data_IF_030172397206
#
_entry.id   IF_030172397206
#
_cell.length_a   1.000
_cell.length_b   1.000
_cell.length_c   1.000
_cell.angle_alpha   90.00
_cell.angle_beta   90.00
_cell.angle_gamma   90.00
#
_symmetry.space_group_name_H-M   'P 1'
#
loop_
_entity.id
_entity.type
_entity.pdbx_description
1 polymer ?
#
# COMPACT_ATOMS: atom_id res chain seq x y z
N UNK A 1 -2.99 23.66 13.89
CA UNK A 1 -1.66 23.17 13.18
C UNK A 1 -1.32 21.87 13.19
N UNK A 2 -2.09 21.02 12.41
CA UNK A 2 -1.20 19.82 12.18
C UNK A 2 0.16 19.36 12.13
N UNK A 3 1.44 18.71 13.34
CA UNK A 3 2.42 18.90 13.07
C UNK A 3 3.10 17.85 12.24
N UNK A 4 4.36 18.08 12.00
CA UNK A 4 4.66 17.12 11.06
C UNK A 4 4.73 15.54 10.83
N UNK A 5 5.05 15.40 11.97
CA UNK A 5 5.21 13.88 12.85
C UNK A 5 3.22 13.71 12.08
N UNK A 6 2.58 14.61 12.91
CA UNK A 6 1.01 13.85 12.63
C UNK A 6 0.43 14.27 11.64
N UNK A 7 0.89 14.60 10.40
CA UNK A 7 0.30 14.36 9.36
C UNK A 7 1.47 13.36 8.93
N UNK A 8 1.97 13.01 9.00
CA UNK A 8 2.96 11.06 8.55
C UNK A 8 2.36 10.49 9.52
N UNK A 9 1.97 10.31 10.52
CA UNK A 9 0.67 9.38 10.58
C UNK A 9 -0.57 8.97 10.36
N UNK A 10 -0.94 10.02 9.85
CA UNK A 10 -2.18 10.35 9.20
C UNK A 10 -2.50 9.55 7.66
N UNK A 11 -0.87 9.78 7.29
CA UNK A 11 -0.80 9.13 5.90
C UNK A 11 -0.58 7.78 5.89
N UNK A 12 0.38 7.23 7.08
CA UNK A 12 0.90 5.99 6.99
C UNK A 12 -0.41 5.31 7.55
N UNK A 13 -1.48 5.50 8.94
CA UNK A 13 -3.15 5.07 8.89
C UNK A 13 -3.56 4.70 7.72
N UNK A 14 -3.75 5.48 6.67
CA UNK A 14 -4.60 5.17 5.55
C UNK A 14 -4.17 4.59 4.46
N UNK A 15 -2.53 4.30 4.59
CA UNK A 15 -1.58 2.87 3.95
C UNK A 15 -2.22 1.56 4.78
N UNK A 16 -2.32 1.67 6.14
CA UNK A 16 -2.27 0.52 7.20
C UNK A 16 -4.05 -0.14 6.90
N UNK A 17 -5.01 1.12 6.91
CA UNK A 17 -6.40 1.00 6.57
C UNK A 17 -6.58 0.46 5.27
N UNK A 18 -5.65 0.71 4.24
CA UNK A 18 -6.39 0.68 2.99
C UNK A 18 -5.99 -0.91 2.51
N UNK A 19 -4.70 -1.24 3.44
CA UNK A 19 -3.60 -2.69 3.35
C UNK A 19 -4.81 -3.44 4.15
N UNK A 20 -5.57 -3.28 5.50
CA UNK A 20 -6.24 -4.35 6.14
C UNK A 20 -7.89 -4.38 5.05
N UNK A 21 -8.48 -3.25 4.49
CA UNK A 21 -9.52 -3.53 3.67
C UNK A 21 -9.12 -4.39 2.77
N UNK A 22 -7.71 -4.43 2.16
CA UNK A 22 -7.43 -5.68 1.12
C UNK A 22 -7.19 -7.23 1.48
N UNK A 23 -6.95 -7.02 2.75
CA UNK A 23 -6.89 -8.24 3.29
C UNK A 23 -8.36 -8.96 3.48
N UNK A 24 -9.51 -8.44 3.98
CA UNK A 24 -10.48 -8.43 4.35
C UNK A 24 -11.60 -8.72 3.21
N UNK A 25 -11.24 -8.39 2.13
CA UNK A 25 -12.13 -8.56 0.72
C UNK A 25 -12.21 -9.83 0.67
N UNK A 26 -13.51 -10.41 -0.16
CA UNK A 26 -13.83 -11.70 -0.04
C UNK A 26 -13.78 -12.45 -1.70
N UNK A 27 -13.09 -11.83 -2.35
CA UNK A 27 -13.00 -12.51 -3.51
C UNK A 27 -14.28 -12.52 -4.66
N UNK A 28 -15.36 -11.64 -4.41
CA UNK A 28 -16.60 -12.27 -5.35
C UNK A 28 -16.55 -10.72 -6.40
N UNK A 29 -18.21 -11.35 -7.37
CA UNK A 29 -17.86 -10.38 -8.10
C UNK A 29 -18.28 -8.78 -8.18
N UNK A 30 -17.41 -7.73 -8.54
CA UNK A 30 -17.08 -6.36 -8.41
C UNK A 30 -15.82 -6.18 -7.77
N UNK A 31 -15.27 -7.40 -6.83
CA UNK A 31 -14.19 -7.29 -6.18
C UNK A 31 -13.34 -7.05 -6.68
N UNK A 32 -13.25 -7.22 -8.20
CA UNK A 32 -11.65 -6.32 -8.75
C UNK A 32 -11.68 -5.13 -8.35
N UNK A 33 -12.74 -4.37 -8.75
CA UNK A 33 -12.71 -2.53 -8.51
C UNK A 33 -12.41 -2.24 -7.07
N UNK A 34 -12.43 -3.03 -6.01
CA UNK A 34 -12.50 -2.57 -4.67
C UNK A 34 -10.99 -2.38 -4.83
N UNK A 35 -10.18 -3.95 -5.34
CA UNK A 35 -8.82 -3.71 -4.91
C UNK A 35 -7.94 -2.98 -5.55
N UNK A 36 -8.62 -2.52 -7.11
CA UNK A 36 -8.30 -1.81 -7.62
C UNK A 36 -7.90 -0.31 -7.03
N UNK A 37 -9.39 0.20 -6.22
CA UNK A 37 -9.54 1.46 -5.36
C UNK A 37 -8.27 0.94 -4.35
N UNK A 38 -7.91 0.52 -3.58
CA UNK A 38 -7.02 0.40 -2.38
C UNK A 38 -5.93 -0.06 -2.48
N UNK A 39 -5.41 -0.93 -3.88
CA UNK A 39 -4.32 -0.63 -4.45
C UNK A 39 -3.47 0.76 -4.43
N UNK A 40 -4.56 1.41 -5.39
CA UNK A 40 -4.28 2.62 -6.47
C UNK A 40 -4.24 3.58 -4.92
N UNK A 41 -4.71 3.66 -4.00
CA UNK A 41 -4.50 4.65 -2.54
C UNK A 41 -3.25 4.69 -1.77
N UNK A 42 -2.66 2.92 -1.73
CA UNK A 42 -1.53 2.66 -1.48
C UNK A 42 -0.29 3.23 -1.68
N UNK A 43 -0.68 3.14 -3.32
CA UNK A 43 0.21 3.81 -4.02
C UNK A 43 0.60 5.11 -4.01
N UNK A 44 -0.58 5.98 -3.80
CA UNK A 44 -0.49 7.65 -3.74
C UNK A 44 0.29 7.95 -2.84
N UNK A 45 -0.47 7.22 -1.73
CA UNK A 45 0.03 7.03 0.03
C UNK A 45 1.96 6.92 -0.38
N UNK A 46 1.88 5.57 -0.45
CA UNK A 46 3.64 5.50 -0.34
C UNK A 46 4.44 6.54 -1.38
N UNK A 47 3.87 7.03 -2.38
CA UNK A 47 4.37 7.76 -3.42
C UNK A 47 4.73 9.49 -2.72
N UNK A 48 3.44 10.03 -1.91
CA UNK A 48 3.96 11.10 -1.38
C UNK A 48 4.79 10.82 0.17
N UNK A 49 5.08 9.57 0.76
CA UNK A 49 5.85 9.55 1.50
C UNK A 49 7.39 9.09 0.91
N UNK A 50 7.75 8.85 0.01
CA UNK A 50 8.78 8.74 -0.50
C UNK A 50 9.27 9.64 -1.71
N UNK A 51 8.61 10.46 -2.21
CA UNK A 51 9.32 11.87 -2.90
C UNK A 51 9.20 13.28 -1.99
N UNK A 52 7.93 13.07 -0.95
CA UNK A 52 7.66 15.05 -0.60
C UNK A 52 7.78 14.41 1.35
N UNK A 53 8.25 13.58 1.84
CA UNK A 53 8.33 13.67 3.12
C UNK A 53 10.44 13.73 3.50
N UNK A 54 10.41 14.54 4.10
CA UNK A 54 11.84 15.21 4.76
C UNK A 54 12.00 14.62 5.97
N UNK A 55 13.01 13.51 5.74
CA UNK A 55 13.30 12.81 6.71
C UNK A 55 14.40 14.25 7.92
N UNK A 56 14.61 14.86 6.93
CA UNK A 56 15.93 15.99 8.28
C UNK A 56 14.68 16.39 8.99
N UNK A 57 13.53 16.32 9.14
CA UNK A 57 12.53 17.01 10.24
C UNK A 57 11.95 15.72 10.84
N UNK A 58 12.40 14.42 10.91
CA UNK A 58 12.13 13.74 11.69
C UNK A 58 12.98 12.75 12.47
N UNK A 59 13.84 12.71 13.12
CA UNK A 59 14.79 12.34 13.86
C UNK A 59 14.78 10.70 13.80
N UNK A 60 14.24 9.84 13.26
CA UNK A 60 14.07 8.91 13.41
C UNK A 60 14.63 7.91 12.02
N UNK A 61 15.43 7.07 12.39
CA UNK A 61 15.84 5.98 11.80
C UNK A 61 15.56 5.08 11.10
N UNK A 62 14.49 4.86 11.76
CA UNK A 62 13.24 3.72 11.09
C UNK A 62 12.13 4.53 9.61
N UNK A 63 12.09 6.24 10.02
CA UNK A 63 11.45 6.57 8.62
C UNK A 63 12.33 6.12 7.45
N UNK A 64 13.78 6.71 7.51
CA UNK A 64 14.50 6.41 6.53
C UNK A 64 14.54 4.80 5.64
N UNK A 65 14.43 4.02 6.63
CA UNK A 65 14.49 2.45 6.43
C UNK A 65 13.02 2.57 6.02
N UNK A 66 11.84 2.93 6.22
CA UNK A 66 10.31 2.83 5.60
C UNK A 66 10.20 3.53 3.94
N UNK A 67 10.90 4.60 4.56
CA UNK A 67 11.10 5.10 2.86
C UNK A 67 11.87 4.77 1.64
N UNK A 68 13.13 3.95 2.05
CA UNK A 68 13.58 2.84 1.04
C UNK A 68 12.96 1.81 0.74
N UNK A 69 11.92 1.11 1.77
CA UNK A 69 11.05 0.28 1.53
C UNK A 69 10.12 0.44 0.49
N UNK A 70 9.60 1.99 0.79
CA UNK A 70 8.31 2.00 -0.07
C UNK A 70 9.07 2.56 -1.63
N UNK A 71 9.91 3.12 -1.95
CA UNK A 71 10.65 3.38 -2.96
C UNK A 71 10.19 2.23 -3.93
N UNK A 72 11.21 1.10 -3.39
CA UNK A 72 12.14 -0.37 -3.87
C UNK A 72 10.03 -1.00 -4.23
N UNK A 73 8.97 -0.94 -3.67
CA UNK A 73 8.31 -1.26 -3.36
C UNK A 73 7.34 -1.06 -4.97
N UNK A 74 7.65 0.41 -5.24
CA UNK A 74 6.99 1.20 -6.49
C UNK A 74 7.60 0.98 -7.51
N UNK A 75 9.11 0.59 -7.43
CA UNK A 75 10.08 -0.03 -8.21
C UNK A 75 10.15 -1.27 -9.17
N UNK A 76 9.06 -2.14 -8.34
CA UNK A 76 9.35 -3.51 -8.40
C UNK A 76 8.32 -4.25 -8.93
N UNK A 77 6.78 -3.20 -8.43
CA UNK A 77 5.64 -3.64 -8.49
C UNK A 77 4.62 -2.79 -9.26
N UNK A 78 3.77 -3.05 -10.08
CA UNK A 78 3.13 -2.28 -11.43
C UNK A 78 1.56 -3.40 -11.46
N UNK A 79 0.78 -2.84 -11.03
CA UNK A 79 -0.55 -4.20 -10.96
C UNK A 79 -1.60 -3.06 -12.03
N UNK A 80 -1.53 -1.93 -12.08
CA UNK A 80 -2.27 -1.28 -13.06
C UNK A 80 -2.64 -1.98 -14.41
N UNK A 81 -1.59 -2.26 -14.70
CA UNK A 81 -1.83 -2.84 -16.37
C UNK A 81 -2.42 -4.68 -16.06
N UNK A 82 -2.13 -5.31 -15.09
CA UNK A 82 -2.73 -6.80 -14.95
C UNK A 82 -4.09 -6.25 -14.73
N UNK A 83 -4.20 -5.38 -13.66
CA UNK A 83 -5.75 -5.28 -13.48
C UNK A 83 -6.70 -4.73 -14.12
N UNK A 84 -6.16 -3.60 -15.42
CA UNK A 84 -7.45 -3.27 -16.46
C UNK A 84 -7.51 -4.15 -17.17
N UNK A 85 -6.25 -5.22 -17.54
CA UNK A 85 -6.55 -5.90 -18.98
C UNK A 85 -7.44 -7.24 -17.99
N UNK A 86 -6.96 -7.55 -16.78
CA UNK A 86 -8.60 -8.43 -15.68
C UNK A 86 -10.05 -8.09 -16.04
N UNK A 87 -9.66 -6.86 -15.81
CA UNK A 87 -11.51 -6.15 -15.55
C UNK A 87 -12.57 -6.37 -16.88
N UNK A 88 -11.11 -6.40 -18.05
CA UNK A 88 -12.18 -6.64 -19.42
C UNK A 88 -12.57 -8.12 -19.34
N UNK A 89 -11.23 -8.99 -19.05
CA UNK A 89 -11.52 -10.29 -19.54
C UNK A 89 -12.28 -11.41 -19.07
N UNK A 90 -11.49 -11.16 -17.11
CA UNK A 90 -12.05 -11.68 -16.70
C UNK A 90 -11.98 -11.25 -15.08
N UNK A 91 -12.82 -10.34 -14.95
CA UNK A 91 -14.08 -9.94 -13.75
C UNK A 91 -14.74 -10.65 -13.35
N UNK A 92 -14.72 -11.62 -13.84
CA UNK A 92 -16.04 -12.91 -13.30
C UNK A 92 -15.65 -13.86 -12.89
N UNK A 93 -14.41 -14.32 -12.96
CA UNK A 93 -13.40 -15.40 -12.74
C UNK A 93 -12.89 -14.90 -11.26
N UNK A 94 -13.64 -15.13 -10.26
CA UNK A 94 -13.05 -15.25 -8.92
C UNK A 94 -11.73 -15.35 -8.64
N UNK A 95 -11.26 -17.04 -9.10
CA UNK A 95 -10.17 -17.32 -8.98
C UNK A 95 -9.08 -16.19 -9.21
N UNK A 96 -8.76 -15.71 -10.38
CA UNK A 96 -8.10 -14.36 -10.82
C UNK A 96 -7.99 -13.45 -10.24
N UNK A 97 -9.60 -12.97 -9.51
CA UNK A 97 -9.37 -11.97 -8.66
C UNK A 97 -8.78 -12.27 -7.53
N UNK A 98 -9.23 -13.18 -6.87
CA UNK A 98 -8.18 -14.19 -5.71
C UNK A 98 -6.45 -13.45 -5.98
N UNK A 99 -6.39 -14.03 -6.89
CA UNK A 99 -5.00 -14.39 -7.52
C UNK A 99 -4.70 -12.92 -7.68
N UNK A 100 -5.09 -12.09 -8.16
CA UNK A 100 -4.80 -10.20 -8.37
C UNK A 100 -4.38 -10.08 -6.65
N UNK A 101 -5.55 -10.32 -6.21
CA UNK A 101 -5.34 -10.02 -4.46
C UNK A 101 -4.07 -10.15 -3.73
N UNK A 102 -3.76 -11.20 -3.74
CA UNK A 102 -3.03 -12.17 -3.34
C UNK A 102 -1.62 -11.48 -3.63
N UNK A 103 -1.35 -11.73 -4.87
CA UNK A 103 -0.15 -11.10 -5.50
C UNK A 103 0.03 -9.37 -5.06
N UNK A 104 -0.71 -9.22 -4.57
CA UNK A 104 -0.86 -7.58 -4.48
C UNK A 104 -0.11 -7.56 -2.53
N UNK A 105 -1.21 -8.21 -1.96
CA UNK A 105 -0.93 -8.60 -0.74
C UNK A 105 0.67 -9.16 -0.34
N UNK A 106 1.45 -10.24 -1.17
CA UNK A 106 2.46 -10.22 -1.29
C UNK A 106 3.61 -9.28 -0.91
N UNK A 107 3.56 -8.73 -2.78
CA UNK A 107 4.25 -7.47 -3.08
C UNK A 107 4.50 -6.49 -1.20
N UNK A 108 3.35 -6.26 -0.96
CA UNK A 108 2.89 -5.06 0.06
C UNK A 108 4.35 -5.79 1.38
N UNK A 109 3.96 -7.59 1.72
CA UNK A 109 4.47 -7.66 2.39
C UNK A 109 5.97 -7.74 2.53
N UNK A 110 6.87 -8.12 0.91
CA UNK A 110 7.91 -8.10 0.64
C UNK A 110 8.72 -7.17 1.52
N UNK A 111 9.77 -7.99 2.26
CA UNK A 111 10.83 -6.91 3.04
C UNK A 111 10.25 -6.56 4.51
N UNK A 112 9.00 -6.73 4.75
CA UNK A 112 8.27 -6.58 6.07
C UNK A 112 8.27 -5.16 6.11
N UNK A 113 7.45 -4.49 4.65
CA UNK A 113 7.06 -3.24 4.62
C UNK A 113 6.30 -2.62 5.51
N UNK A 114 5.05 -3.50 5.58
CA UNK A 114 4.03 -3.35 6.48
C UNK A 114 4.03 -3.43 7.60
N UNK A 115 4.73 -4.33 7.90
CA UNK A 115 5.29 -4.29 9.52
C UNK A 115 5.80 -3.54 10.13
N UNK A 116 6.39 -2.93 9.71
CA UNK A 116 7.53 -1.84 9.87
C UNK A 116 6.72 -0.82 9.78
N UNK A 117 5.73 -0.44 8.92
CA UNK A 117 5.09 0.55 8.70
C UNK A 117 3.92 0.65 10.23
N UNK A 118 3.65 -0.50 10.86
CA UNK A 118 2.41 -0.82 12.18
C UNK A 118 4.10 -0.32 13.34
N UNK A 119 5.02 -1.27 13.43
CA UNK A 119 5.95 -0.64 14.10
C UNK A 119 6.39 1.04 14.49
N UNK A 120 6.08 1.37 13.64
CA UNK A 120 6.69 2.81 13.06
C UNK A 120 6.04 3.71 13.80
N UNK A 121 4.54 3.34 13.76
CA UNK A 121 3.14 4.11 13.85
C UNK A 121 2.85 3.51 15.46
N UNK A 122 3.16 2.65 16.21
CA UNK A 122 3.74 2.63 17.52
C UNK A 122 4.39 3.41 18.09
N UNK A 123 5.50 3.32 17.73
CA UNK A 123 6.53 4.34 18.38
C UNK A 123 6.59 5.71 18.27
N UNK A 124 5.63 6.35 16.87
CA UNK A 124 5.30 7.45 16.97
C UNK A 124 4.60 8.58 17.78
#
# INVERSE_FOLDING_TARGET
>A
MVTYVEHLKNILNHILDSYQFLNEIEDKPGDLSKIEKEMLKINGFIRVVSNKIDVDKIPVSDFETLKIKFSRYLENYSFETEIKTMAGLYSNDMSRVKNMRLKILEALKDKHMMDDTRELMSNL
#
